data_IF_648744064084
#
_entry.id   IF_648744064084
#
_cell.length_a   1.000
_cell.length_b   1.000
_cell.length_c   1.000
_cell.angle_alpha   90.00
_cell.angle_beta   90.00
_cell.angle_gamma   90.00
#
_symmetry.space_group_name_H-M   'P 1'
#
loop_
_entity.id
_entity.type
_entity.pdbx_description
1 polymer ?
#
# COMPACT_ATOMS: atom_id res chain seq x y z
N UNK A 1 23.25 -4.28 4.35
CA UNK A 1 23.51 -4.42 2.44
C UNK A 1 22.06 -3.48 2.53
N UNK A 2 21.99 -2.22 1.62
CA UNK A 2 20.76 -1.82 1.18
C UNK A 2 19.98 -2.78 -0.12
N UNK A 3 18.81 -3.34 0.70
CA UNK A 3 18.46 -4.12 -0.72
C UNK A 3 17.14 -2.91 -1.60
N UNK A 4 17.10 -3.63 -2.80
CA UNK A 4 16.83 -2.61 -3.63
C UNK A 4 15.54 -3.09 -4.25
N UNK A 5 14.05 -3.04 -4.44
CA UNK A 5 13.02 -3.42 -4.77
C UNK A 5 12.50 -2.12 -5.97
N UNK A 6 11.24 -3.10 -6.44
CA UNK A 6 10.45 -2.13 -7.49
C UNK A 6 8.78 -2.63 -7.15
N UNK A 7 7.94 -1.90 -7.41
CA UNK A 7 6.53 -1.67 -7.27
C UNK A 7 5.96 -3.16 -8.14
N UNK A 8 5.24 -4.06 -7.70
CA UNK A 8 4.81 -4.79 -8.86
C UNK A 8 4.01 -4.31 -9.63
N UNK A 9 4.18 -4.65 -11.22
CA UNK A 9 3.42 -4.26 -12.02
C UNK A 9 2.24 -5.46 -12.70
N UNK A 10 0.62 -4.50 -13.11
CA UNK A 10 -0.30 -5.65 -12.88
C UNK A 10 -0.84 -5.12 -14.53
N UNK A 11 -1.29 -6.27 -15.26
CA UNK A 11 -1.78 -5.93 -16.50
C UNK A 11 -3.78 -5.92 -15.93
N UNK A 12 -4.25 -5.18 -17.19
CA UNK A 12 -5.52 -4.16 -16.58
C UNK A 12 -6.50 -5.40 -16.47
N UNK A 13 -6.39 -7.05 -16.66
CA UNK A 13 -7.14 -7.82 -16.37
C UNK A 13 -7.02 -8.70 -14.70
N UNK A 14 -5.59 -8.11 -14.25
CA UNK A 14 -5.56 -8.41 -12.63
C UNK A 14 -5.78 -7.24 -11.70
N UNK A 15 -6.20 -6.06 -12.39
CA UNK A 15 -6.59 -4.81 -11.91
C UNK A 15 -7.84 -5.37 -10.75
N UNK A 16 -7.89 -5.56 -9.36
CA UNK A 16 -9.16 -6.19 -8.59
C UNK A 16 -9.69 -4.56 -8.51
N UNK A 17 -9.15 -3.25 -7.93
CA UNK A 17 -9.72 -2.14 -7.49
C UNK A 17 -10.79 -1.72 -8.15
N UNK A 18 -12.20 -1.05 -7.96
CA UNK A 18 -12.73 0.11 -8.57
C UNK A 18 -12.32 0.96 -8.34
N UNK A 19 -13.45 2.41 -8.75
CA UNK A 19 -12.77 3.70 -8.60
C UNK A 19 -12.91 4.01 -7.23
N UNK A 20 -13.66 3.42 -6.31
CA UNK A 20 -13.86 4.47 -4.97
C UNK A 20 -13.16 3.17 -3.83
N UNK A 21 -12.84 1.69 -4.15
CA UNK A 21 -11.99 1.08 -3.68
C UNK A 21 -10.19 1.54 -4.24
N UNK A 22 -9.84 1.92 -5.43
CA UNK A 22 -8.47 2.97 -5.91
C UNK A 22 -8.64 4.15 -4.83
N UNK A 23 -9.40 5.02 -4.01
CA UNK A 23 -9.73 6.47 -4.02
C UNK A 23 -9.40 5.99 -2.37
N UNK A 24 -10.01 4.85 -1.79
CA UNK A 24 -9.67 4.56 -0.28
C UNK A 24 -8.58 3.75 -0.24
N UNK A 25 -7.96 3.51 -0.81
CA UNK A 25 -6.66 2.43 -1.04
C UNK A 25 -5.47 3.62 -0.58
N UNK A 26 -5.95 4.45 -1.26
CA UNK A 26 -4.73 5.57 -1.83
C UNK A 26 -4.81 6.84 -0.19
N UNK A 27 -6.14 7.09 0.13
CA UNK A 27 -6.61 7.55 1.60
C UNK A 27 -6.14 6.84 2.45
N UNK A 28 -5.71 5.63 2.26
CA UNK A 28 -5.46 4.41 3.39
C UNK A 28 -3.78 4.72 3.43
N UNK A 29 -2.89 4.74 2.58
CA UNK A 29 -1.50 4.96 2.30
C UNK A 29 -1.05 6.63 2.53
N UNK A 30 -1.81 7.50 2.13
CA UNK A 30 -1.24 8.72 1.83
C UNK A 30 -1.94 9.76 2.94
N UNK A 31 -1.21 10.50 3.70
CA UNK A 31 -1.49 11.57 4.48
C UNK A 31 -2.91 12.07 4.61
N UNK A 32 -3.82 12.41 5.06
CA UNK A 32 -4.66 13.15 5.77
C UNK A 32 -4.68 14.95 4.43
N UNK A 33 -3.49 15.22 4.40
CA UNK A 33 -3.32 16.41 3.61
C UNK A 33 -3.70 16.38 2.30
N UNK A 34 -3.24 15.02 1.91
CA UNK A 34 -3.32 14.60 0.47
C UNK A 34 -4.79 14.06 -0.04
N UNK A 35 -5.66 13.87 1.15
CA UNK A 35 -6.99 12.95 0.98
C UNK A 35 -8.56 14.17 -0.18
N UNK A 36 -8.15 15.38 0.34
CA UNK A 36 -8.68 16.37 -0.86
C UNK A 36 -8.26 16.52 -2.58
N UNK A 37 -7.10 16.06 -2.65
CA UNK A 37 -6.49 15.83 -4.23
C UNK A 37 -6.84 14.71 -4.55
N UNK A 38 -7.06 13.98 -3.44
CA UNK A 38 -7.11 12.09 -3.95
C UNK A 38 -8.68 12.39 -4.14
N UNK A 39 -9.46 12.74 -3.55
CA UNK A 39 -11.08 12.85 -4.49
C UNK A 39 -11.38 13.57 -5.04
N UNK A 40 -10.33 14.86 -5.87
CA UNK A 40 -10.82 15.49 -7.07
C UNK A 40 -10.22 14.86 -8.42
N UNK A 41 -9.04 13.80 -7.85
CA UNK A 41 -8.71 13.19 -9.22
C UNK A 41 -9.40 12.26 -9.89
N UNK A 42 -9.25 12.00 -11.27
CA UNK A 42 -9.90 10.73 -12.14
C UNK A 42 -9.12 9.74 -11.58
N UNK A 43 -9.74 8.68 -11.48
CA UNK A 43 -9.40 7.21 -11.41
C UNK A 43 -9.02 6.27 -12.68
N UNK A 44 -7.68 6.97 -13.40
CA UNK A 44 -7.23 6.41 -14.42
C UNK A 44 -7.13 4.26 -14.18
N UNK A 45 -6.66 3.71 -14.79
CA UNK A 45 -6.31 2.57 -14.93
C UNK A 45 -4.75 2.04 -14.68
N UNK A 46 -3.85 3.65 -14.60
CA UNK A 46 -2.69 3.37 -14.33
C UNK A 46 -2.45 3.93 -12.46
N UNK A 47 -3.36 4.73 -12.31
CA UNK A 47 -3.98 4.83 -10.91
C UNK A 47 -4.32 3.83 -10.15
N UNK A 48 -5.23 3.03 -10.47
CA UNK A 48 -5.81 2.02 -10.07
C UNK A 48 -4.76 0.99 -9.88
N UNK A 49 -3.58 1.04 -10.74
CA UNK A 49 -2.69 -0.48 -10.96
C UNK A 49 -1.63 -0.05 -9.70
N UNK A 50 -1.35 1.42 -10.00
CA UNK A 50 -0.54 2.40 -9.13
C UNK A 50 -0.85 1.55 -7.61
N UNK A 51 -2.11 1.83 -6.99
CA UNK A 51 -2.71 1.86 -5.25
C UNK A 51 -3.03 0.06 -5.52
N UNK A 52 -2.99 -0.68 -6.12
CA UNK A 52 -2.95 -1.93 -5.99
C UNK A 52 -1.33 -2.54 -5.79
N UNK A 53 -0.41 -1.99 -6.55
CA UNK A 53 0.69 -2.00 -6.17
C UNK A 53 1.89 -1.92 -5.00
N UNK A 54 1.02 -0.31 -4.62
CA UNK A 54 1.25 0.15 -2.89
C UNK A 54 0.78 -1.23 -2.11
N UNK A 55 -0.50 -1.44 -1.96
CA UNK A 55 -1.29 -1.92 -0.81
C UNK A 55 -0.49 -3.58 -0.87
N UNK A 56 -0.10 -3.83 -2.19
CA UNK A 56 0.80 -5.28 -2.38
C UNK A 56 2.00 -5.17 -1.63
N UNK A 57 2.61 -4.07 -2.13
CA UNK A 57 3.77 -3.88 -0.93
C UNK A 57 3.65 -3.39 0.54
N UNK A 58 2.77 -2.96 0.97
CA UNK A 58 2.24 -2.54 2.09
C UNK A 58 2.04 -3.71 2.87
N UNK A 59 1.31 -4.59 2.61
CA UNK A 59 1.36 -6.13 2.87
C UNK A 59 2.35 -6.75 2.93
N UNK A 60 2.95 -7.28 1.63
CA UNK A 60 4.39 -7.85 1.75
C UNK A 60 5.24 -7.42 2.72
N UNK A 61 5.81 -6.06 2.90
CA UNK A 61 6.66 -5.61 3.77
C UNK A 61 6.51 -5.71 4.80
N UNK A 62 5.33 -5.99 5.11
CA UNK A 62 4.35 -5.85 6.86
C UNK A 62 4.78 -7.41 7.10
N UNK A 63 4.71 -8.50 6.31
CA UNK A 63 4.97 -10.01 6.82
C UNK A 63 6.69 -10.41 6.65
N UNK A 64 7.13 -9.38 5.51
CA UNK A 64 8.68 -9.54 5.20
C UNK A 64 9.32 -9.34 6.60
N UNK A 65 8.81 -8.01 7.60
CA UNK A 65 9.42 -7.55 8.61
C UNK A 65 9.44 -8.79 9.83
N UNK A 66 8.30 -9.71 9.78
CA UNK A 66 7.65 -10.56 11.03
C UNK A 66 7.22 -9.72 11.80
N UNK A 67 6.12 -10.68 12.45
CA UNK A 67 5.32 -10.72 13.44
C UNK A 67 6.50 -10.81 14.88
N UNK A 68 7.48 -9.43 15.06
CA UNK A 68 8.62 -9.29 16.15
C UNK A 68 7.53 -8.75 17.12
N UNK A 69 7.30 -9.91 17.71
CA UNK A 69 7.10 -9.98 19.49
C UNK A 69 7.16 -9.05 20.24
N UNK A 70 6.42 -7.95 20.57
CA UNK A 70 6.72 -7.42 21.41
C UNK A 70 6.99 -6.10 22.07
N UNK A 71 7.14 -5.42 21.06
CA UNK A 71 7.07 -3.70 21.35
C UNK A 71 6.42 -3.21 20.86
N UNK A 72 5.35 -3.45 20.30
CA UNK A 72 4.02 -2.56 19.29
C UNK A 72 2.06 -2.41 20.08
N UNK A 73 1.90 -1.19 20.33
CA UNK A 73 0.65 -1.36 21.00
C UNK A 73 -0.65 -0.32 20.69
N UNK A 74 -0.73 -0.14 19.51
CA UNK A 74 -1.90 0.39 18.81
C UNK A 74 -2.37 -0.35 17.49
N UNK A 75 -3.55 -0.40 17.36
CA UNK A 75 -4.69 -0.64 16.19
C UNK A 75 -5.23 0.86 16.50
N UNK A 76 -4.92 1.62 15.35
CA UNK A 76 -5.90 2.67 15.00
C UNK A 76 -7.13 2.13 14.23
N UNK A 77 -8.50 2.69 14.23
CA UNK A 77 -9.07 2.33 13.31
C UNK A 77 -8.66 2.89 11.82
N UNK A 78 -8.89 1.96 11.04
CA UNK A 78 -8.71 2.91 9.58
C UNK A 78 -9.83 3.38 9.02
N UNK A 79 -9.68 3.96 8.17
CA UNK A 79 -10.86 4.71 7.63
C UNK A 79 -12.13 3.58 7.37
N UNK A 80 -13.20 3.80 7.76
CA UNK A 80 -14.28 2.89 7.54
C UNK A 80 -14.40 2.15 6.64
N UNK A 81 -13.68 2.11 5.30
CA UNK A 81 -13.63 0.95 4.00
C UNK A 81 -12.57 0.64 3.59
N UNK A 82 -11.52 1.38 4.74
CA UNK A 82 -10.21 0.09 4.52
C UNK A 82 -9.97 -1.04 4.98
N UNK A 83 -10.44 -1.32 5.79
CA UNK A 83 -10.28 -3.02 6.33
C UNK A 83 -11.32 -3.51 5.27
N UNK A 84 -12.53 -3.37 4.95
CA UNK A 84 -13.45 -4.39 4.22
C UNK A 84 -12.53 -4.46 2.84
N UNK A 85 -12.24 -3.16 2.04
CA UNK A 85 -11.09 -3.28 1.35
C UNK A 85 -9.61 -4.66 1.37
N UNK A 86 -8.84 -4.60 2.59
CA UNK A 86 -8.21 -5.25 3.21
C UNK A 86 -8.33 -6.59 3.07
N UNK A 87 -9.67 -7.09 3.61
CA UNK A 87 -10.23 -8.20 3.40
C UNK A 87 -10.71 -8.65 2.15
N UNK A 88 -11.26 -7.58 1.55
CA UNK A 88 -11.65 -8.38 -0.03
C UNK A 88 -10.51 -8.99 -0.56
N UNK A 89 -9.55 -7.57 -0.85
CA UNK A 89 -8.14 -7.96 -1.24
C UNK A 89 -7.54 -9.15 -1.00
N UNK A 90 -7.87 -9.23 0.40
CA UNK A 90 -6.82 -10.87 0.50
C UNK A 90 -7.53 -12.25 0.03
N UNK A 91 -8.87 -12.07 -0.41
CA UNK A 91 -9.53 -13.13 -0.90
C UNK A 91 -9.15 -13.19 -2.42
N UNK A 92 -9.32 -11.95 -3.32
CA UNK A 92 -9.45 -12.51 -4.17
C UNK A 92 -7.69 -12.04 -4.95
N UNK A 93 -6.60 -11.32 -4.45
CA UNK A 93 -5.63 -11.46 -4.49
C UNK A 93 -4.70 -12.78 -4.50
N UNK A 94 -4.05 -12.73 -5.61
CA UNK A 94 -3.18 -14.12 -6.11
C UNK A 94 -1.80 -14.08 -5.33
N UNK A 95 -2.05 -15.40 -4.82
CA UNK A 95 -0.84 -15.76 -3.33
C UNK A 95 0.35 -15.37 -3.99
N UNK A 96 1.07 -15.61 -5.69
CA UNK A 96 2.15 -15.48 -6.31
C UNK A 96 2.36 -14.00 -6.12
N UNK A 97 1.62 -13.04 -5.96
CA UNK A 97 2.03 -11.60 -5.95
C UNK A 97 3.18 -11.15 -4.80
N UNK A 98 2.69 -12.04 -3.66
CA UNK A 98 3.40 -11.49 -2.59
C UNK A 98 4.60 -12.63 -2.02
N UNK A 99 5.91 -12.20 -1.60
CA UNK A 99 6.96 -12.90 -1.41
C UNK A 99 6.94 -13.53 0.04
N UNK A 100 6.06 -12.65 0.95
CA UNK A 100 6.47 -13.19 2.36
C UNK A 100 5.03 -13.74 3.13
N UNK A 101 3.74 -12.70 2.65
CA UNK A 101 2.78 -13.02 2.95
C UNK A 101 1.92 -14.71 2.41
N UNK A 102 1.13 -15.22 3.48
CA UNK A 102 0.56 -16.43 3.16
C UNK A 102 -1.18 -16.37 2.60
N UNK A 103 -1.74 -17.51 1.68
CA UNK A 103 -2.89 -17.14 1.88
C UNK A 103 -3.81 -16.74 3.37
N UNK A 104 -3.51 -17.28 4.17
CA UNK A 104 -3.56 -17.28 5.49
C UNK A 104 -3.36 -15.90 6.08
N UNK A 105 -2.51 -15.02 5.74
CA UNK A 105 -1.91 -13.92 6.19
C UNK A 105 -2.95 -12.73 5.84
N UNK A 106 -3.31 -13.28 4.32
CA UNK A 106 -4.10 -12.09 3.58
C UNK A 106 -5.18 -12.18 4.04
N UNK A 107 -6.15 -12.97 4.40
CA UNK A 107 -7.51 -12.87 4.90
C UNK A 107 -7.30 -12.28 6.66
N UNK A 108 -6.79 -12.15 7.35
CA UNK A 108 -6.51 -10.97 8.44
C UNK A 108 -4.82 -9.68 7.94
N UNK A 109 -4.89 -9.66 7.02
CA UNK A 109 -3.70 -8.58 6.49
C UNK A 109 -3.65 -7.84 7.32
N UNK A 110 -2.48 -7.12 8.04
CA UNK A 110 -2.20 -6.38 8.64
C UNK A 110 -0.82 -5.26 8.39
N UNK A 111 -0.99 -3.75 8.08
CA UNK A 111 -0.10 -2.81 7.64
C UNK A 111 0.56 -2.40 8.64
N UNK A 112 2.03 -1.69 8.74
CA UNK A 112 2.37 -0.98 10.02
C UNK A 112 2.40 0.31 9.45
N UNK A 113 2.23 1.62 10.33
CA UNK A 113 2.06 2.32 10.30
C UNK A 113 3.36 3.07 9.51
N UNK A 114 4.44 2.44 9.84
CA UNK A 114 6.06 2.86 9.55
C UNK A 114 6.27 2.69 8.19
N UNK A 115 5.56 1.60 7.43
CA UNK A 115 5.02 0.72 6.10
C UNK A 115 4.76 2.23 5.54
N UNK A 116 3.84 2.35 6.24
CA UNK A 116 2.61 3.86 5.29
C UNK A 116 3.37 4.73 5.28
N UNK A 117 4.22 5.22 6.50
CA UNK A 117 5.19 6.56 6.40
C UNK A 117 6.16 6.02 5.51
N UNK A 118 6.65 5.29 4.82
CA UNK A 118 7.56 5.18 4.08
C UNK A 118 6.73 5.27 2.58
N UNK A 119 5.74 4.36 2.16
CA UNK A 119 5.04 4.73 1.17
C UNK A 119 4.48 6.00 0.94
N UNK A 120 3.91 6.67 1.70
CA UNK A 120 3.66 7.82 1.91
C UNK A 120 4.88 9.16 0.84
N UNK A 121 5.95 8.68 1.01
CA UNK A 121 7.02 9.02 0.20
C UNK A 121 6.64 9.10 -1.24
N UNK A 122 6.01 8.14 -1.65
CA UNK A 122 5.66 8.29 -2.89
C UNK A 122 4.39 9.10 -3.71
N UNK A 123 4.09 9.92 -2.86
CA UNK A 123 3.58 11.14 -2.83
C UNK A 123 4.00 11.86 -3.73
N UNK A 124 5.24 12.16 -4.34
CA UNK A 124 5.88 12.87 -5.54
C UNK A 124 5.46 11.98 -6.89
N UNK A 125 4.72 11.01 -6.54
CA UNK A 125 4.17 10.02 -8.03
C UNK A 125 2.94 10.46 -8.07
N UNK A 126 2.12 10.39 -7.11
CA UNK A 126 0.87 11.18 -7.13
C UNK A 126 0.68 12.30 -7.58
N UNK A 127 1.81 13.07 -7.31
CA UNK A 127 2.08 14.79 -7.69
C UNK A 127 2.29 14.34 -9.13
N UNK A 128 2.90 13.84 -9.69
CA UNK A 128 3.42 14.02 -11.08
C UNK A 128 1.96 13.27 -11.64
N UNK A 129 1.40 12.50 -11.52
CA UNK A 129 0.04 11.97 -12.23
C UNK A 129 -0.94 13.31 -12.16
N UNK A 130 -1.04 14.12 -10.78
CA UNK A 130 -1.71 15.10 -11.27
C UNK A 130 -1.64 15.79 -11.95
N UNK A 131 -0.14 16.33 -12.39
CA UNK A 131 0.28 17.20 -13.21
C UNK A 131 0.11 16.50 -14.86
N UNK A 132 0.37 15.80 -14.87
CA UNK A 132 0.55 14.81 -16.31
C UNK A 132 -0.14 13.93 -16.54
N UNK A 133 -1.27 13.69 -16.34
CA UNK A 133 -2.49 12.67 -16.25
C UNK A 133 -2.11 11.44 -16.61
N UNK A 134 -0.25 10.91 -16.48
CA UNK A 134 0.13 9.97 -16.61
C UNK A 134 1.50 9.83 -15.91
N UNK A 135 2.07 8.51 -15.67
CA UNK A 135 3.31 8.68 -15.33
C UNK A 135 4.08 8.53 -16.54
N UNK A 136 5.66 9.25 -16.65
CA UNK A 136 6.24 9.19 -17.72
C UNK A 136 7.02 7.83 -17.71
N UNK A 137 7.44 7.46 -16.56
CA UNK A 137 8.28 5.88 -16.20
C UNK A 137 7.57 4.94 -15.17
N UNK A 138 7.59 4.41 -15.32
CA UNK A 138 6.96 2.94 -14.45
C UNK A 138 7.77 2.91 -13.04
N UNK A 139 7.97 3.37 -11.82
CA UNK A 139 8.36 3.19 -11.00
C UNK A 139 9.48 2.58 -10.58
N UNK A 140 10.72 3.37 -10.67
CA UNK A 140 12.15 3.10 -10.45
C UNK A 140 12.14 1.77 -9.14
N UNK A 141 13.66 1.80 -9.10
CA UNK A 141 13.74 0.14 -8.02
C UNK A 141 13.84 1.93 -6.80
N UNK A 142 13.34 0.97 -5.79
CA UNK A 142 13.31 1.88 -4.55
C UNK A 142 14.12 1.31 -3.06
N UNK A 143 14.61 1.66 -2.31
CA UNK A 143 14.95 0.97 -1.23
C UNK A 143 14.04 0.65 -0.26
N UNK A 144 14.86 -0.90 0.00
CA UNK A 144 13.91 -1.50 1.34
C UNK A 144 13.42 -0.88 2.14
N UNK A 145 12.27 -0.70 2.74
CA UNK A 145 12.16 -0.41 4.76
C UNK A 145 12.93 -0.28 5.42
N UNK A 146 13.14 0.45 6.30
CA UNK A 146 14.34 0.02 7.89
C UNK A 146 13.19 -0.20 8.75
N UNK A 147 13.52 -1.31 9.39
CA UNK A 147 12.62 -1.34 10.59
C UNK A 147 13.08 -0.50 11.48
N UNK A 148 12.37 0.52 12.18
CA UNK A 148 12.28 1.09 13.07
C UNK A 148 13.47 0.71 14.90
N UNK A 149 13.94 0.92 14.69
CA UNK A 149 14.96 0.88 16.07
C UNK A 149 14.31 0.69 17.16
N UNK A 150 13.32 2.26 17.55
CA UNK A 150 13.13 3.14 18.48
C UNK A 150 11.66 3.24 18.49
N UNK A 151 10.61 3.69 19.22
CA UNK A 151 9.43 4.22 19.04
C UNK A 151 7.85 3.50 19.07
N UNK A 152 7.14 3.82 19.07
CA UNK A 152 5.77 3.04 19.20
C UNK A 152 5.55 2.61 17.47
N UNK A 153 5.42 1.59 16.89
CA UNK A 153 4.85 1.44 15.77
C UNK A 153 3.29 1.46 16.40
N UNK A 154 2.22 1.50 14.94
CA UNK A 154 0.71 1.50 15.18
C UNK A 154 0.84 0.17 14.16
N UNK A 155 -0.34 -0.58 13.98
CA UNK A 155 -0.76 -2.02 12.97
C UNK A 155 -2.23 -1.30 12.52
N UNK A 156 -2.26 -1.73 11.62
CA UNK A 156 -3.60 -1.78 11.00
C UNK A 156 -4.27 -3.15 10.46
N UNK A 157 -5.48 -3.47 10.87
CA UNK A 157 -6.09 -4.87 10.50
C UNK A 157 -7.26 -5.11 11.43
#
# INVERSE_FOLDING_TARGET
MSTYKKLRTFDLDELLFDEEETRTVLKFIFAETHHKDIDSMPMSDSLREFAQALLVEAIDASHAIGYVHGLFRSVKNPVKGALTILKTFGKEANQNWFKYASVSDLQNAQVYDFVLDFLGKFVFRLQDYIAKNELDEKPGAFLAYEVPTRGIVIRWG
#
